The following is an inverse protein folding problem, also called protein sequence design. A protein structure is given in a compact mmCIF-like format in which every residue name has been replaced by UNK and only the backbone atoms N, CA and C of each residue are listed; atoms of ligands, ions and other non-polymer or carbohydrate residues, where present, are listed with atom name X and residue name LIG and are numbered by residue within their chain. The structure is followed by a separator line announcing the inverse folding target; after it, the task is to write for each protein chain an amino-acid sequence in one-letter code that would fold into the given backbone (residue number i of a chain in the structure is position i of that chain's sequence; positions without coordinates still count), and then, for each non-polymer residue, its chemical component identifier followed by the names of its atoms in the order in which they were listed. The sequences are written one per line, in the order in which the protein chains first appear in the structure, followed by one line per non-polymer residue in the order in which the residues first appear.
data_IF_443660529340
#
_entry.id   IF_443660529340
#
_cell.length_a   1.000
_cell.length_b   1.000
_cell.length_c   1.000
_cell.angle_alpha   90.00
_cell.angle_beta   90.00
_cell.angle_gamma   90.00
#
_symmetry.space_group_name_H-M   'P 1'
#
loop_
_entity.id
_entity.type
_entity.pdbx_description
1 polymer ?
#
# COMPACT_ATOMS: atom_id res chain seq x y z
N UNK A 1 -35.43 -58.45 13.52
CA UNK A 1 -36.26 -57.49 12.48
C UNK A 1 -35.23 -56.80 11.36
N UNK A 2 -35.07 -57.47 10.51
CA UNK A 2 -35.07 -56.63 9.23
C UNK A 2 -34.78 -55.54 8.78
N UNK A 3 -33.28 -55.39 8.16
CA UNK A 3 -32.83 -55.66 6.73
C UNK A 3 -33.43 -54.53 5.78
N UNK A 4 -31.91 -53.98 4.82
CA UNK A 4 -32.95 -52.79 4.45
C UNK A 4 -31.33 -52.82 3.54
N UNK A 5 -31.22 -54.01 2.68
CA UNK A 5 -30.02 -53.67 1.89
C UNK A 5 -30.31 -53.89 0.07
N UNK A 6 -30.00 -53.03 -0.59
CA UNK A 6 -29.93 -53.51 -1.87
C UNK A 6 -29.15 -53.06 -2.73
N UNK A 7 -28.24 -53.64 -3.21
CA UNK A 7 -27.16 -53.74 -4.29
C UNK A 7 -27.69 -53.39 -5.63
N UNK A 8 -27.08 -53.12 -6.88
CA UNK A 8 -26.78 -53.02 -8.34
C UNK A 8 -25.98 -51.80 -8.48
N UNK A 9 -24.59 -51.68 -8.72
CA UNK A 9 -24.34 -52.74 -9.93
C UNK A 9 -24.77 -52.52 -11.16
N UNK A 10 -23.90 -51.88 -12.71
CA UNK A 10 -23.57 -51.41 -13.54
C UNK A 10 -24.52 -53.09 -14.72
N UNK A 11 -24.72 -52.31 -15.83
CA UNK A 11 -24.00 -52.75 -17.23
C UNK A 11 -23.36 -51.85 -17.78
N UNK A 12 -22.07 -52.84 -18.83
CA UNK A 12 -21.42 -52.34 -19.61
C UNK A 12 -21.98 -52.98 -20.79
N UNK A 13 -21.84 -52.54 -21.78
CA UNK A 13 -21.80 -53.22 -23.25
C UNK A 13 -22.00 -52.09 -24.20
N UNK A 14 -20.18 -52.41 -24.64
CA UNK A 14 -19.53 -52.54 -26.40
C UNK A 14 -21.00 -51.72 -27.76
N UNK A 15 -20.24 -51.27 -28.84
CA UNK A 15 -18.64 -51.46 -29.29
C UNK A 15 -19.14 -51.05 -30.43
N UNK A 16 -17.73 -50.30 -30.83
CA UNK A 16 -17.29 -50.73 -32.42
C UNK A 16 -16.89 -49.12 -33.03
N UNK A 17 -15.57 -49.27 -33.78
CA UNK A 17 -15.21 -48.19 -34.90
C UNK A 17 -13.89 -47.66 -34.17
N UNK A 18 -12.92 -48.49 -34.83
CA UNK A 18 -11.57 -47.96 -35.57
C UNK A 18 -11.68 -48.27 -37.23
N UNK A 19 -10.89 -47.97 -37.92
CA UNK A 19 -9.33 -48.00 -38.02
C UNK A 19 -8.85 -46.75 -38.75
N UNK A 20 -7.58 -46.37 -38.35
CA UNK A 20 -6.44 -46.07 -39.05
C UNK A 20 -6.19 -44.48 -40.15
N UNK A 21 -5.74 -43.64 -39.97
CA UNK A 21 -4.47 -43.19 -40.86
C UNK A 21 -3.50 -42.38 -40.19
N UNK A 22 -2.21 -43.44 -40.57
CA UNK A 22 -0.99 -42.23 -40.68
C UNK A 22 -0.45 -41.01 -40.23
N UNK A 23 0.37 -41.09 -39.31
CA UNK A 23 1.87 -41.08 -39.72
C UNK A 23 2.29 -39.37 -39.51
N UNK A 24 3.84 -39.49 -39.52
CA UNK A 24 4.50 -39.09 -38.15
C UNK A 24 5.30 -37.14 -39.20
N UNK A 25 4.96 -36.15 -38.32
CA UNK A 25 6.12 -35.26 -39.00
C UNK A 25 7.09 -35.14 -37.57
N UNK A 26 8.33 -35.09 -38.27
CA UNK A 26 9.47 -35.38 -36.93
C UNK A 26 10.04 -33.65 -36.80
N UNK A 27 10.78 -33.28 -35.63
CA UNK A 27 11.26 -32.19 -34.76
C UNK A 27 11.97 -31.61 -35.88
N UNK A 28 11.85 -29.78 -36.03
CA UNK A 28 12.52 -29.21 -36.33
C UNK A 28 12.15 -27.40 -35.84
N UNK A 29 13.49 -26.98 -35.15
CA UNK A 29 14.97 -26.87 -35.68
C UNK A 29 15.65 -26.65 -34.10
N UNK A 30 16.84 -27.52 -34.12
CA UNK A 30 17.84 -26.37 -33.44
C UNK A 30 18.90 -26.11 -34.04
N UNK A 31 19.20 -24.89 -33.65
CA UNK A 31 20.31 -24.12 -34.56
C UNK A 31 21.97 -24.91 -34.72
N UNK A 32 22.27 -25.27 -35.48
CA UNK A 32 23.50 -25.83 -35.72
C UNK A 32 24.56 -24.81 -35.50
N UNK A 33 25.26 -25.65 -34.86
CA UNK A 33 26.61 -24.79 -34.45
C UNK A 33 27.62 -24.83 -35.89
N UNK A 34 28.16 -23.57 -36.28
CA UNK A 34 29.00 -23.36 -37.62
C UNK A 34 30.05 -22.82 -36.86
N UNK A 35 31.08 -23.54 -36.14
CA UNK A 35 32.51 -22.82 -36.01
C UNK A 35 33.09 -22.40 -37.12
N UNK A 36 33.49 -21.11 -37.62
CA UNK A 36 34.21 -20.65 -38.61
C UNK A 36 35.35 -19.99 -37.70
N UNK A 37 37.02 -21.10 -37.35
CA UNK A 37 38.20 -20.49 -37.38
C UNK A 37 39.40 -20.44 -38.23
N UNK A 38 39.98 -19.69 -37.41
CA UNK A 38 41.09 -18.76 -38.55
C UNK A 38 41.26 -17.56 -39.80
N UNK A 39 41.67 -16.30 -38.99
CA UNK A 39 43.41 -16.75 -38.97
C UNK A 39 43.96 -15.09 -38.60
N UNK A 40 44.51 -15.17 -37.87
CA UNK A 40 45.62 -13.87 -37.57
C UNK A 40 46.78 -13.14 -38.52
N UNK A 41 47.73 -12.39 -38.29
CA UNK A 41 47.88 -11.55 -37.20
C UNK A 41 48.12 -9.83 -37.39
N UNK A 42 48.20 -9.08 -36.11
CA UNK A 42 48.85 -7.78 -35.80
C UNK A 42 48.74 -7.06 -36.26
N UNK A 43 47.88 -5.27 -36.32
CA UNK A 43 48.97 -4.93 -34.87
C UNK A 43 47.99 -3.57 -34.46
N UNK A 44 48.33 -3.22 -33.06
CA UNK A 44 48.14 -2.43 -32.26
C UNK A 44 47.15 -1.47 -32.68
N UNK A 45 46.35 -0.58 -31.23
CA UNK A 45 45.82 0.35 -30.53
C UNK A 45 44.59 0.23 -29.54
N UNK A 46 45.62 0.44 -28.31
CA UNK A 46 44.57 0.51 -27.71
C UNK A 46 44.25 2.29 -27.09
N UNK A 47 42.83 2.36 -26.32
CA UNK A 47 42.80 2.34 -25.31
C UNK A 47 41.78 1.87 -24.96
N UNK A 48 41.25 1.41 -23.77
CA UNK A 48 40.28 1.71 -22.65
C UNK A 48 38.61 1.99 -22.82
N UNK A 49 38.64 0.83 -22.53
CA UNK A 49 36.77 1.52 -21.49
C UNK A 49 35.67 0.30 -21.44
N UNK A 50 36.44 -0.60 -21.17
CA UNK A 50 35.26 -1.62 -21.00
C UNK A 50 34.30 -2.24 -19.84
N UNK A 51 32.72 -1.30 -19.51
CA UNK A 51 31.91 -1.79 -19.05
C UNK A 51 31.95 -3.09 -18.63
N UNK A 52 32.52 -3.86 -17.11
CA UNK A 52 31.49 -5.35 -17.44
C UNK A 52 30.50 -4.87 -16.43
N UNK A 53 29.27 -5.27 -17.59
CA UNK A 53 28.16 -5.25 -17.35
C UNK A 53 27.93 -7.10 -16.72
N UNK A 54 27.89 -7.72 -15.69
CA UNK A 54 27.94 -8.87 -15.08
C UNK A 54 26.53 -9.10 -14.81
N UNK A 55 26.15 -9.75 -16.17
CA UNK A 55 24.65 -10.51 -15.78
C UNK A 55 24.80 -11.71 -14.47
N UNK A 56 24.08 -11.22 -13.83
CA UNK A 56 23.95 -12.13 -12.64
C UNK A 56 23.01 -11.20 -11.68
N UNK A 57 21.49 -11.11 -12.84
CA UNK A 57 20.56 -10.54 -11.81
C UNK A 57 19.26 -11.63 -12.30
N UNK A 58 19.29 -12.72 -12.81
CA UNK A 58 17.76 -13.47 -13.34
C UNK A 58 17.18 -13.85 -12.56
N UNK A 59 17.56 -14.60 -11.28
CA UNK A 59 16.29 -15.17 -10.65
C UNK A 59 15.93 -14.89 -9.42
N UNK A 60 16.66 -13.35 -8.87
CA UNK A 60 15.93 -12.70 -8.19
C UNK A 60 14.76 -12.05 -8.05
N UNK A 61 14.34 -11.51 -9.32
CA UNK A 61 13.14 -10.36 -9.82
C UNK A 61 12.01 -10.96 -10.13
N UNK A 62 12.10 -12.23 -10.27
CA UNK A 62 10.65 -13.09 -10.45
C UNK A 62 10.15 -13.22 -8.69
N UNK A 63 10.67 -12.89 -7.87
CA UNK A 63 10.18 -13.04 -6.60
C UNK A 63 9.82 -11.55 -5.64
N UNK A 64 10.34 -10.81 -5.97
CA UNK A 64 10.56 -9.38 -5.56
C UNK A 64 9.16 -8.82 -6.12
N UNK A 65 8.46 -9.37 -7.19
CA UNK A 65 7.16 -9.02 -7.95
C UNK A 65 5.69 -9.07 -7.22
N UNK A 66 6.13 -10.09 -6.48
CA UNK A 66 4.95 -10.67 -5.79
C UNK A 66 4.63 -10.34 -4.58
N UNK A 67 5.31 -9.64 -3.96
CA UNK A 67 5.05 -9.39 -2.94
C UNK A 67 3.93 -7.73 -2.45
N UNK A 68 4.04 -6.81 -4.13
CA UNK A 68 3.98 -5.24 -4.30
C UNK A 68 2.86 -4.90 -3.48
N UNK A 69 1.26 -5.23 -3.22
CA UNK A 69 0.36 -4.75 -2.12
C UNK A 69 0.16 -5.27 -0.83
N UNK A 70 1.57 -6.65 -0.21
CA UNK A 70 1.18 -7.08 1.21
C UNK A 70 2.23 -6.15 1.68
N UNK A 71 3.20 -5.66 0.83
CA UNK A 71 3.90 -4.91 2.03
C UNK A 71 3.52 -3.49 2.42
N UNK A 72 2.75 -3.00 1.44
CA UNK A 72 1.55 -1.46 2.25
C UNK A 72 0.59 -1.84 3.49
N UNK A 73 0.44 -3.25 3.40
CA UNK A 73 -0.55 -3.74 4.17
C UNK A 73 0.06 -3.61 5.77
N UNK A 74 1.33 -4.44 5.62
CA UNK A 74 2.29 -4.50 6.60
C UNK A 74 2.43 -3.12 7.31
N UNK A 75 3.08 -2.73 6.46
CA UNK A 75 3.48 -1.29 6.54
C UNK A 75 2.41 -0.65 7.29
N UNK A 76 1.56 -0.72 7.25
CA UNK A 76 -0.50 -0.13 7.50
C UNK A 76 0.12 -0.74 9.19
N UNK A 77 -0.57 -1.52 9.05
CA UNK A 77 -0.80 -2.43 10.78
C UNK A 77 0.52 -2.27 11.40
N UNK A 78 1.94 -1.89 10.90
CA UNK A 78 3.26 -1.52 11.85
C UNK A 78 2.69 -0.07 12.12
N UNK A 79 2.04 0.62 11.12
CA UNK A 79 2.22 2.16 11.83
C UNK A 79 1.43 2.11 12.48
N UNK A 80 0.19 1.28 12.33
CA UNK A 80 -1.43 1.41 13.03
C UNK A 80 -0.95 1.33 14.69
N UNK A 81 0.03 0.30 14.43
CA UNK A 81 0.73 -0.34 16.31
C UNK A 81 1.45 0.49 16.70
N UNK A 82 1.94 1.63 16.02
CA UNK A 82 2.46 2.45 16.78
C UNK A 82 2.41 3.37 16.74
N UNK A 83 1.04 3.90 16.50
CA UNK A 83 0.18 4.82 16.53
C UNK A 83 -0.29 4.64 17.47
N UNK A 84 -1.03 3.22 17.92
CA UNK A 84 -1.58 2.44 18.94
C UNK A 84 -0.67 2.54 20.33
N UNK A 85 0.61 2.56 19.88
CA UNK A 85 1.29 2.22 21.24
C UNK A 85 1.39 3.71 21.95
N UNK A 86 1.14 4.31 20.99
CA UNK A 86 1.52 6.26 21.37
C UNK A 86 0.30 6.53 22.13
N UNK A 87 -0.81 6.73 21.67
CA UNK A 87 -1.94 6.71 22.35
C UNK A 87 -2.36 5.92 23.59
N UNK A 88 -2.04 4.80 23.51
CA UNK A 88 -2.12 4.29 24.59
C UNK A 88 -1.12 4.15 26.14
N UNK A 89 0.03 4.90 25.61
CA UNK A 89 0.92 5.29 26.52
C UNK A 89 0.36 6.55 26.97
N UNK A 90 0.45 7.31 26.59
CA UNK A 90 -0.20 8.71 26.87
C UNK A 90 -1.93 8.56 28.21
N UNK A 91 -2.84 7.77 27.36
CA UNK A 91 -3.70 7.03 27.80
C UNK A 91 -3.31 6.39 29.60
N UNK A 92 -2.82 5.74 29.57
CA UNK A 92 -2.12 5.04 31.10
C UNK A 92 -1.33 6.02 31.61
N UNK A 93 -0.56 7.05 31.20
CA UNK A 93 0.13 7.90 31.69
C UNK A 93 -0.89 8.94 32.40
N UNK A 94 -1.81 9.37 31.54
CA UNK A 94 -2.38 10.79 32.06
C UNK A 94 -3.70 9.83 33.42
N UNK A 95 -4.30 9.04 33.17
CA UNK A 95 -5.14 8.22 33.68
C UNK A 95 -4.39 7.88 34.98
N UNK A 96 -2.95 7.80 35.37
CA UNK A 96 -2.56 7.32 36.36
C UNK A 96 -2.00 8.33 37.30
N UNK A 97 -1.14 9.35 35.99
CA UNK A 97 -1.87 10.78 36.91
C UNK A 97 -2.79 11.51 37.74
N UNK A 98 -4.05 11.29 37.00
CA UNK A 98 -4.40 11.91 37.70
C UNK A 98 -5.51 10.73 38.64
N UNK A 99 -4.91 9.84 38.73
CA UNK A 99 -5.31 8.86 39.72
C UNK A 99 -4.55 8.63 41.05
N UNK A 100 -3.39 9.18 40.97
CA UNK A 100 -2.29 9.29 41.63
C UNK A 100 -2.42 10.65 42.93
N UNK A 101 -3.33 11.50 42.14
CA UNK A 101 -3.80 12.70 42.96
C UNK A 101 -4.83 12.70 43.52
N UNK A 102 -5.56 11.24 43.41
CA UNK A 102 -6.87 11.24 44.45
C UNK A 102 -6.33 10.30 45.82
N UNK A 103 -7.07 10.61 46.85
CA UNK A 103 -6.65 10.11 48.54
C UNK A 103 -7.20 9.32 48.65
N UNK A 104 -8.16 8.25 47.64
CA UNK A 104 -8.66 7.19 47.81
C UNK A 104 -6.88 6.04 47.76
N UNK A 105 -6.61 6.56 46.30
CA UNK A 105 -5.91 6.14 45.84
C UNK A 105 -4.11 5.50 45.93
N UNK A 106 -4.50 6.65 46.67
CA UNK A 106 -2.60 7.05 47.41
C UNK A 106 -2.98 6.27 49.12
N UNK A 107 -4.16 6.06 49.27
CA UNK A 107 -4.36 5.07 50.20
C UNK A 107 -3.96 3.87 50.30
N UNK A 108 -5.13 3.59 49.32
CA UNK A 108 -5.17 2.13 48.60
C UNK A 108 -3.22 1.65 48.04
N UNK A 109 -2.72 2.15 47.58
CA UNK A 109 -1.65 1.61 46.44
C UNK A 109 -0.27 2.62 46.76
N UNK A 110 -0.01 2.67 47.70
CA UNK A 110 1.39 4.40 48.30
C UNK A 110 2.35 3.84 47.50
N UNK A 111 2.58 2.54 47.04
CA UNK A 111 3.80 2.21 46.25
C UNK A 111 3.53 2.61 44.72
N UNK A 112 2.66 2.87 44.12
CA UNK A 112 2.15 3.27 42.67
C UNK A 112 2.13 5.21 42.89
N UNK A 113 1.88 5.34 43.67
CA UNK A 113 2.03 6.87 44.36
C UNK A 113 3.27 7.41 44.17
N UNK A 114 3.85 6.49 45.23
CA UNK A 114 5.51 7.15 44.86
C UNK A 114 6.25 7.34 43.64
N UNK A 115 5.69 6.65 42.34
CA UNK A 115 6.65 7.00 41.51
C UNK A 115 6.41 8.06 40.86
N UNK A 116 7.91 8.75 40.55
CA UNK A 116 7.90 10.09 39.74
C UNK A 116 7.29 9.98 38.51
N UNK A 117 6.64 11.41 38.31
CA UNK A 117 5.74 11.33 36.94
C UNK A 117 6.91 10.89 35.67
N UNK A 118 8.07 11.50 35.82
CA UNK A 118 8.98 10.79 34.86
C UNK A 118 8.84 8.95 34.58
N UNK A 119 8.90 8.34 35.63
CA UNK A 119 8.97 7.19 35.43
C UNK A 119 7.14 6.23 35.27
N UNK A 120 6.30 7.11 35.39
CA UNK A 120 4.79 7.04 35.25
C UNK A 120 4.76 7.11 33.55
N UNK A 121 5.84 8.46 33.01
CA UNK A 121 5.74 8.10 31.56
C UNK A 121 6.49 7.48 31.02
N UNK A 122 7.27 6.29 31.78
CA UNK A 122 8.29 5.48 31.01
C UNK A 122 7.37 4.71 31.19
N UNK A 123 6.78 3.89 32.31
CA UNK A 123 6.01 2.88 32.40
C UNK A 123 4.23 3.11 31.34
N UNK A 124 4.54 4.06 31.52
CA UNK A 124 2.73 4.47 30.58
C UNK A 124 3.42 3.73 29.30
N UNK A 125 4.29 4.34 28.69
CA UNK A 125 4.73 3.85 27.38
C UNK A 125 5.33 2.74 26.75
N UNK A 126 6.03 1.82 28.12
CA UNK A 126 6.61 0.51 28.24
C UNK A 126 5.27 -0.67 28.32
N UNK A 127 4.09 -0.40 28.98
CA UNK A 127 2.80 -0.96 29.18
C UNK A 127 2.03 -1.07 27.95
N UNK A 128 1.93 0.48 27.37
CA UNK A 128 1.35 0.79 26.06
C UNK A 128 1.57 0.14 25.04
N UNK A 129 2.77 -0.17 24.96
CA UNK A 129 3.53 -0.13 23.88
C UNK A 129 3.39 -2.06 23.62
N UNK A 130 3.80 -3.01 25.18
CA UNK A 130 3.27 -4.28 25.08
C UNK A 130 1.74 -4.93 24.61
N UNK A 131 0.76 -4.03 25.38
CA UNK A 131 -0.83 -3.58 25.34
C UNK A 131 -1.13 -3.69 23.18
N UNK A 132 0.05 -2.79 22.83
CA UNK A 132 -0.40 -2.87 21.29
C UNK A 132 0.21 -3.73 20.68
N UNK A 133 1.51 -4.32 20.96
CA UNK A 133 2.16 -5.16 20.29
C UNK A 133 0.93 -6.65 20.62
N UNK A 134 0.13 -6.69 21.55
CA UNK A 134 -0.29 -7.83 21.56
C UNK A 134 -2.12 -7.36 20.94
N UNK A 135 -2.61 -6.26 21.09
CA UNK A 135 -3.78 -6.52 20.07
C UNK A 135 -3.22 -6.67 18.81
N UNK A 136 -2.35 -5.43 18.22
CA UNK A 136 -1.70 -5.61 16.80
C UNK A 136 -1.76 -7.26 16.20
N UNK A 137 -0.64 -8.02 17.12
CA UNK A 137 -0.34 -9.24 16.85
C UNK A 137 -2.16 -10.35 17.03
N UNK A 138 -2.92 -10.23 17.77
CA UNK A 138 -4.29 -10.72 17.54
C UNK A 138 -5.22 -10.11 16.27
N UNK A 139 -4.85 -8.62 16.11
CA UNK A 139 -5.24 -8.80 14.95
C UNK A 139 -4.92 -9.19 13.59
N UNK A 140 -3.54 -9.52 13.81
CA UNK A 140 -2.89 -10.05 12.13
C UNK A 140 -3.65 -11.12 12.56
N UNK A 141 -3.42 -12.10 13.35
CA UNK A 141 -4.24 -13.67 13.44
C UNK A 141 -5.56 -13.76 12.91
N UNK A 142 -6.73 -12.35 12.69
CA UNK A 142 -7.72 -12.75 12.36
C UNK A 142 -7.89 -12.59 10.99
N UNK A 143 -8.15 -13.80 10.12
CA UNK A 143 -7.72 -13.69 8.91
C UNK A 143 -8.83 -12.49 7.99
N UNK A 144 -10.24 -12.43 8.36
CA UNK A 144 -11.41 -11.74 8.19
C UNK A 144 -10.82 -10.01 8.22
N UNK A 145 -9.63 -9.89 9.00
CA UNK A 145 -9.35 -8.34 9.00
C UNK A 145 -7.81 -8.65 8.37
N UNK A 146 -7.50 -9.49 8.03
CA UNK A 146 -6.51 -9.99 7.55
C UNK A 146 -6.70 -9.14 5.64
N UNK A 147 -7.76 -10.21 5.29
CA UNK A 147 -8.37 -10.22 3.58
C UNK A 147 -8.57 -9.14 3.65
N UNK A 148 -10.00 -8.35 4.67
CA UNK A 148 -10.18 -6.60 4.35
C UNK A 148 -9.10 -6.05 4.47
N UNK A 149 -8.00 -5.70 4.81
CA UNK A 149 -6.96 -5.00 4.59
C UNK A 149 -6.01 -5.19 3.53
N UNK A 150 -5.95 -6.31 2.45
CA UNK A 150 -5.66 -7.07 1.65
C UNK A 150 -6.36 -6.52 -0.04
N UNK A 151 -7.84 -6.43 0.34
CA UNK A 151 -8.98 -5.78 -0.56
C UNK A 151 -8.63 -4.40 -0.70
N UNK A 152 -8.77 -3.90 0.14
CA UNK A 152 -8.37 -1.87 0.99
C UNK A 152 -7.38 -1.86 -0.13
N UNK A 153 -6.39 -2.33 -0.30
CA UNK A 153 -4.69 -2.07 -0.53
C UNK A 153 -4.78 -2.83 -1.91
N UNK A 154 -6.01 -3.75 -2.58
CA UNK A 154 -5.89 -4.10 -4.10
C UNK A 154 -7.04 -2.67 -4.36
N UNK A 155 -7.56 -2.69 -3.88
CA UNK A 155 -8.68 -1.13 -4.80
C UNK A 155 -7.95 0.16 -4.58
N UNK A 156 -6.91 0.51 -3.86
CA UNK A 156 -6.30 1.45 -3.50
C UNK A 156 -5.07 2.05 -4.26
N UNK A 157 -4.94 0.39 -5.26
CA UNK A 157 -3.82 0.08 -6.21
C UNK A 157 -4.33 0.56 -7.56
N UNK A 158 -5.47 0.56 -7.72
CA UNK A 158 -6.47 0.63 -9.04
C UNK A 158 -6.48 2.51 -9.43
N UNK A 159 -6.24 2.97 -7.97
CA UNK A 159 -6.27 4.62 -7.65
C UNK A 159 -5.59 5.43 -8.40
N UNK A 160 -5.48 6.04 -10.00
CA UNK A 160 -4.50 6.94 -10.32
C UNK A 160 -4.70 8.01 -9.36
N UNK A 161 -3.50 7.82 -8.57
CA UNK A 161 -2.72 9.34 -7.84
C UNK A 161 -2.37 10.34 -8.91
N UNK A 162 -2.60 11.27 -8.30
CA UNK A 162 -2.25 13.03 -9.67
C UNK A 162 -0.65 12.73 -9.54
N UNK A 163 0.42 13.14 -10.79
CA UNK A 163 1.47 13.32 -10.40
C UNK A 163 1.58 14.62 -9.61
N UNK A 164 2.58 15.37 -9.02
CA UNK A 164 3.06 16.83 -9.01
C UNK A 164 2.79 17.74 -10.13
N UNK A 165 3.20 17.27 -10.94
CA UNK A 165 2.75 18.31 -12.23
C UNK A 165 1.67 18.63 -12.54
N UNK A 166 0.99 17.24 -12.52
CA UNK A 166 -0.89 17.52 -12.96
C UNK A 166 -1.64 18.30 -11.85
N UNK A 167 -1.05 18.11 -10.04
CA UNK A 167 -1.31 18.86 -9.26
C UNK A 167 -1.22 20.58 -9.17
N UNK A 168 0.08 20.70 -10.00
CA UNK A 168 0.45 21.87 -9.84
C UNK A 168 -0.28 22.56 -11.24
N UNK A 169 -0.41 21.82 -12.49
CA UNK A 169 -1.29 22.56 -13.25
C UNK A 169 -2.58 22.57 -13.33
N UNK A 170 -3.26 21.72 -12.25
CA UNK A 170 -4.99 21.68 -11.63
C UNK A 170 -4.92 23.15 -11.01
N UNK A 171 -3.69 23.36 -9.71
CA UNK A 171 -4.02 24.35 -8.73
C UNK A 171 -3.72 25.75 -9.85
N UNK A 172 -3.06 25.49 -10.86
CA UNK A 172 -3.12 27.19 -11.44
C UNK A 172 -3.75 27.02 -12.42
N UNK A 173 -4.74 26.27 -13.51
CA UNK A 173 -5.81 26.79 -13.89
C UNK A 173 -6.63 27.53 -12.65
N UNK A 174 -6.88 27.09 -11.79
CA UNK A 174 -8.19 27.55 -10.39
C UNK A 174 -8.15 28.87 -10.37
N UNK A 175 -6.20 28.72 -9.59
CA UNK A 175 -5.57 30.32 -9.39
C UNK A 175 -5.99 31.35 -10.64
N UNK A 176 -6.07 30.77 -11.84
CA UNK A 176 -5.68 31.95 -12.83
C UNK A 176 -7.39 31.97 -12.74
N UNK A 177 -8.54 31.51 -12.85
CA UNK A 177 -9.86 31.36 -13.17
C UNK A 177 -10.43 32.01 -12.00
N UNK A 178 -10.09 32.02 -11.01
CA UNK A 178 -10.42 32.36 -10.02
C UNK A 178 -10.40 34.38 -9.86
N UNK A 179 -9.12 34.19 -10.37
CA UNK A 179 -8.14 35.67 -10.41
C UNK A 179 -8.74 36.55 -11.74
N UNK A 180 -9.47 35.51 -12.97
CA UNK A 180 -9.63 36.17 -13.69
C UNK A 180 -11.58 36.93 -13.35
N UNK A 181 -12.43 35.60 -12.85
CA UNK A 181 -13.70 36.16 -12.39
C UNK A 181 -13.58 37.21 -11.37
N UNK A 182 -12.42 37.36 -10.24
CA UNK A 182 -12.15 38.55 -9.78
C UNK A 182 -12.61 39.52 -9.85
N UNK A 183 -11.41 39.95 -11.59
CA UNK A 183 -11.17 40.86 -11.66
C UNK A 183 -12.14 41.53 -13.05
N UNK A 184 -13.05 40.45 -13.63
CA UNK A 184 -14.55 40.37 -14.01
C UNK A 184 -15.61 41.10 -13.27
N UNK A 185 -15.51 40.69 -11.65
CA UNK A 185 -16.13 41.37 -10.58
C UNK A 185 -15.98 42.37 -10.48
N UNK A 186 -14.41 42.82 -9.43
CA UNK A 186 -14.37 43.92 -9.34
C UNK A 186 -14.38 44.95 -10.58
N UNK A 187 -14.71 45.04 -11.85
CA UNK A 187 -15.07 45.85 -12.84
C UNK A 187 -15.77 45.85 -12.96
N UNK A 188 -17.05 45.06 -12.97
CA UNK A 188 -18.51 45.07 -13.16
C UNK A 188 -19.09 46.27 -11.81
N UNK A 189 -18.16 45.54 -10.72
CA UNK A 189 -18.78 46.72 -9.46
C UNK A 189 -18.37 48.19 -9.57
N UNK A 190 -17.23 48.25 -9.84
CA UNK A 190 -16.62 49.86 -10.72
C UNK A 190 -17.53 50.50 -11.45
N UNK A 191 -17.96 49.64 -12.69
CA UNK A 191 -18.74 50.25 -13.55
C UNK A 191 -20.03 50.43 -13.15
N UNK A 192 -20.72 49.50 -12.28
CA UNK A 192 -21.91 49.60 -11.83
C UNK A 192 -22.24 51.24 -10.83
N UNK A 193 -21.30 51.00 -9.94
CA UNK A 193 -20.88 52.54 -9.17
C UNK A 193 -20.84 53.72 -10.09
N UNK A 194 -19.82 53.69 -11.32
CA UNK A 194 -19.93 55.01 -12.23
C UNK A 194 -21.74 55.02 -12.68
N UNK A 195 -21.97 54.30 -13.12
CA UNK A 195 -23.24 54.26 -14.02
C UNK A 195 -24.59 54.91 -12.28
N UNK A 196 -24.69 54.17 -11.42
CA UNK A 196 -25.45 54.61 -10.14
C UNK A 196 -25.34 55.82 -9.91
N UNK A 197 -23.95 56.43 -9.63
CA UNK A 197 -23.35 57.73 -9.53
C UNK A 197 -24.22 58.73 -10.49
N UNK A 198 -23.91 58.50 -11.81
CA UNK A 198 -24.34 58.92 -12.65
C UNK A 198 -26.04 59.07 -12.85
N UNK A 199 -26.44 58.01 -12.65
CA UNK A 199 -28.02 57.90 -12.51
C UNK A 199 -28.79 58.91 -11.35
N UNK A 200 -28.26 59.13 -10.08
CA UNK A 200 -28.64 59.24 -9.04
C UNK A 200 -27.47 60.74 -8.44
N UNK A 201 -26.54 60.62 -8.93
CA UNK A 201 -25.38 61.93 -8.00
C UNK A 201 -25.81 62.80 -9.33
N UNK A 202 -26.50 63.15 -10.40
CA UNK A 202 -26.93 64.64 -10.63
C UNK A 202 -28.06 65.09 -9.88
N UNK A 203 -28.27 64.64 -8.59
CA UNK A 203 -29.23 65.23 -7.68
C UNK A 203 -28.45 66.39 -6.57
N UNK A 204 -26.92 66.99 -7.09
CA UNK A 204 -26.91 67.88 -6.31
C UNK A 204 -26.63 69.20 -7.00
#
# INVERSE_FOLDING_TARGET
MAKGEKDKQTPKVAEEGEPEESGPIAPAEAPLVLRSEESGPAEAGAPEDAEAAGDEDADGDVVATQLGTERYVIAGFFAGGMLLAFVLGKIIHGVWATLADKDWFSRALPALTAVGDDEKATYGTVIGGIIALVVVFRMFRNPELRTWSDEVAAELAKVKWPTKKEVTNSTFVVIATTTVATLYLALLDRFWAFVTNIVYGDGS
#
